data_IF_998191650829
#
_entry.id   IF_998191650829
#
_cell.length_a   1.000
_cell.length_b   1.000
_cell.length_c   1.000
_cell.angle_alpha   90.00
_cell.angle_beta   90.00
_cell.angle_gamma   90.00
#
_symmetry.space_group_name_H-M   'P 1'
#
loop_
_entity.id
_entity.type
_entity.pdbx_description
1 polymer ?
#
# COMPACT_ATOMS: atom_id res chain seq x y z
N UNK A 1 7.38 -29.16 -15.74
CA UNK A 1 5.65 -29.12 -15.61
C UNK A 1 5.64 -28.48 -14.21
N UNK A 2 5.21 -27.29 -14.16
CA UNK A 2 5.46 -25.93 -13.44
C UNK A 2 4.07 -26.43 -12.86
N UNK A 3 4.10 -26.66 -11.50
CA UNK A 3 2.84 -26.11 -10.98
C UNK A 3 2.41 -25.02 -10.80
N UNK A 4 1.55 -24.67 -11.03
CA UNK A 4 0.76 -23.06 -10.80
C UNK A 4 0.14 -23.41 -9.80
N UNK A 5 0.99 -23.14 -8.49
CA UNK A 5 0.28 -22.90 -7.49
C UNK A 5 -0.95 -21.87 -7.71
N UNK A 6 -2.49 -22.15 -7.06
CA UNK A 6 -3.32 -21.97 -7.81
C UNK A 6 -2.85 -20.71 -6.29
N UNK A 7 -3.43 -19.16 -6.78
CA UNK A 7 -2.94 -17.71 -5.90
C UNK A 7 -4.39 -17.95 -4.89
N UNK A 8 -5.38 -18.18 -4.70
CA UNK A 8 -6.22 -18.67 -4.22
C UNK A 8 -6.21 -19.45 -2.90
N UNK A 9 -5.39 -20.40 -3.35
CA UNK A 9 -4.90 -21.24 -2.29
C UNK A 9 -4.07 -20.98 -1.30
N UNK A 10 -3.13 -19.57 -1.81
CA UNK A 10 -2.15 -18.85 -0.99
C UNK A 10 -2.79 -18.38 -0.42
N UNK A 11 -3.90 -17.47 -0.97
CA UNK A 11 -4.43 -16.22 -0.19
C UNK A 11 -5.35 -17.19 1.06
N UNK A 12 -6.17 -18.18 0.74
CA UNK A 12 -6.45 -18.61 1.63
C UNK A 12 -5.59 -19.15 3.30
N UNK A 13 -4.32 -19.90 2.38
CA UNK A 13 -3.44 -19.73 3.66
C UNK A 13 -2.82 -18.91 4.66
N UNK A 14 -2.51 -17.71 4.03
CA UNK A 14 -1.95 -16.55 3.92
C UNK A 14 -3.02 -16.01 5.23
N UNK A 15 -4.49 -16.13 5.19
CA UNK A 15 -5.34 -15.79 5.96
C UNK A 15 -5.62 -16.24 6.80
N UNK A 16 -5.53 -17.36 6.57
CA UNK A 16 -5.57 -18.63 7.84
C UNK A 16 -4.37 -18.72 9.14
N UNK A 17 -3.12 -18.14 8.37
CA UNK A 17 -1.69 -18.04 9.29
C UNK A 17 -1.79 -17.18 9.21
N UNK A 18 -2.45 -15.69 9.49
CA UNK A 18 -1.74 -14.42 9.33
C UNK A 18 -1.18 -14.08 10.55
N UNK A 19 -1.43 -14.31 11.83
CA UNK A 19 -1.06 -14.23 12.78
C UNK A 19 0.59 -14.64 13.03
N UNK A 20 0.58 -16.07 12.88
CA UNK A 20 1.86 -16.94 12.62
C UNK A 20 3.04 -16.10 11.72
N UNK A 21 2.60 -15.35 10.43
CA UNK A 21 3.17 -15.01 9.44
C UNK A 21 3.61 -13.64 9.44
N UNK A 22 3.20 -12.96 10.75
CA UNK A 22 3.42 -11.42 11.11
C UNK A 22 4.26 -11.53 12.27
N UNK A 23 4.44 -12.64 12.97
CA UNK A 23 5.37 -12.92 14.11
C UNK A 23 6.28 -13.43 13.88
N UNK A 24 6.76 -13.94 12.36
CA UNK A 24 7.68 -14.20 11.38
C UNK A 24 8.03 -13.32 10.76
N UNK A 25 7.45 -11.83 10.86
CA UNK A 25 8.09 -10.74 9.91
C UNK A 25 7.75 -11.07 8.36
N UNK A 26 6.85 -12.14 8.28
CA UNK A 26 6.76 -12.26 6.23
C UNK A 26 5.57 -11.39 5.84
N UNK A 27 4.55 -11.16 6.49
CA UNK A 27 3.31 -10.33 6.09
C UNK A 27 3.22 -9.23 7.65
N UNK A 28 2.71 -7.89 6.71
CA UNK A 28 1.74 -7.11 7.38
C UNK A 28 0.28 -7.29 7.02
N UNK A 29 0.01 -6.79 8.27
CA UNK A 29 -1.50 -6.12 8.01
C UNK A 29 -1.75 -4.79 7.87
N UNK A 30 -2.34 -4.10 7.24
CA UNK A 30 -2.21 -2.53 7.07
C UNK A 30 -3.94 -2.05 6.99
N UNK A 31 -4.12 -1.69 8.04
CA UNK A 31 -5.42 -1.28 8.38
C UNK A 31 -5.88 0.01 7.25
N UNK A 32 -7.06 0.02 6.94
CA UNK A 32 -7.83 1.57 6.47
C UNK A 32 -7.24 2.63 7.08
N UNK A 33 -7.50 3.60 6.44
CA UNK A 33 -7.22 4.69 6.51
C UNK A 33 -9.06 5.18 6.89
N UNK A 34 -9.38 6.26 7.82
CA UNK A 34 -10.50 7.15 8.02
C UNK A 34 -10.14 8.25 9.11
N UNK A 35 -11.01 8.86 8.52
CA UNK A 35 -11.37 10.22 9.73
C UNK A 35 -11.83 10.14 11.25
N UNK A 36 -12.59 9.19 11.09
CA UNK A 36 -13.24 8.66 12.51
C UNK A 36 -13.11 7.28 12.86
N UNK A 37 -12.10 7.16 14.17
CA UNK A 37 -12.06 6.12 14.72
C UNK A 37 -12.93 4.37 14.63
N UNK A 38 -13.90 4.73 15.31
CA UNK A 38 -15.42 4.23 15.18
C UNK A 38 -15.62 3.74 13.56
N UNK A 39 -15.04 4.17 12.55
CA UNK A 39 -15.31 3.27 11.43
C UNK A 39 -14.13 2.71 11.00
N UNK A 40 -13.12 2.57 12.25
CA UNK A 40 -11.90 1.93 11.52
C UNK A 40 -12.57 0.30 11.92
N UNK A 41 -13.63 -0.07 12.60
CA UNK A 41 -14.00 -1.11 13.01
C UNK A 41 -14.73 -2.05 11.74
N UNK A 42 -14.63 -1.34 11.12
CA UNK A 42 -15.90 -2.31 10.07
C UNK A 42 -15.42 -2.86 8.27
N UNK A 43 -13.74 -2.60 8.58
CA UNK A 43 -13.49 -2.37 7.31
C UNK A 43 -12.18 -3.59 7.32
N UNK A 44 -12.05 -4.85 6.33
CA UNK A 44 -11.09 -5.61 6.54
C UNK A 44 -9.82 -4.86 5.69
N UNK A 45 -8.60 -5.15 7.07
CA UNK A 45 -7.04 -4.84 6.59
C UNK A 45 -6.55 -5.51 4.86
N UNK A 46 -5.81 -4.72 4.41
CA UNK A 46 -4.99 -5.40 3.16
C UNK A 46 -3.81 -5.82 4.01
N UNK A 47 -3.54 -7.15 3.63
CA UNK A 47 -1.90 -7.88 3.63
C UNK A 47 -1.02 -7.75 2.67
N UNK A 48 0.13 -7.40 3.12
CA UNK A 48 1.39 -7.22 2.29
C UNK A 48 2.19 -8.37 2.49
N UNK A 49 3.13 -8.73 2.06
CA UNK A 49 4.21 -9.60 2.06
C UNK A 49 5.81 -8.30 2.54
N UNK A 50 6.15 -9.08 3.17
CA UNK A 50 7.34 -7.77 3.41
C UNK A 50 8.73 -7.93 2.64
N UNK A 51 8.47 -9.10 1.37
CA UNK A 51 9.93 -9.63 0.36
C UNK A 51 8.58 -9.92 -0.45
N UNK A 52 8.82 -9.07 -2.11
CA UNK A 52 8.29 -9.62 -3.48
C UNK A 52 9.10 -11.03 -3.94
N UNK A 53 10.08 -10.73 -3.58
CA UNK A 53 10.26 -12.42 -4.10
C UNK A 53 10.32 -13.35 -3.34
N UNK A 54 9.92 -13.36 -2.01
CA UNK A 54 8.76 -14.26 -1.28
C UNK A 54 7.96 -14.53 -1.34
N UNK A 55 7.02 -13.42 -1.87
CA UNK A 55 5.49 -13.38 -2.73
C UNK A 55 6.03 -14.00 -4.32
N UNK A 56 6.68 -14.42 -5.19
CA UNK A 56 7.31 -14.69 -6.39
C UNK A 56 7.29 -16.20 -6.02
N UNK A 57 8.05 -16.58 -5.06
CA UNK A 57 8.69 -17.55 -4.86
C UNK A 57 7.31 -18.72 -4.86
N UNK A 58 6.43 -18.15 -3.45
CA UNK A 58 5.39 -18.61 -3.65
C UNK A 58 4.19 -19.28 -4.38
N UNK A 59 3.85 -18.19 -5.07
CA UNK A 59 3.49 -17.73 -6.65
C UNK A 59 3.97 -18.75 -7.61
N UNK A 60 4.88 -19.32 -7.52
CA UNK A 60 6.14 -20.17 -8.25
C UNK A 60 5.91 -19.00 -9.59
N UNK A 61 6.20 -17.94 -9.73
CA UNK A 61 6.71 -16.92 -10.58
C UNK A 61 8.10 -17.23 -11.29
N UNK A 62 7.99 -16.83 -12.58
CA UNK A 62 9.21 -16.90 -12.84
C UNK A 62 9.59 -15.36 -13.59
N UNK A 63 11.21 -15.13 -13.91
CA UNK A 63 11.26 -14.04 -14.55
C UNK A 63 10.57 -13.26 -15.61
N UNK A 64 10.15 -14.79 -16.63
CA UNK A 64 9.31 -14.70 -17.74
C UNK A 64 8.51 -14.60 -17.50
N UNK A 65 7.64 -15.15 -16.66
CA UNK A 65 5.84 -14.75 -16.78
C UNK A 65 5.76 -13.27 -15.74
N UNK A 66 6.83 -13.08 -14.80
CA UNK A 66 6.24 -11.54 -14.19
C UNK A 66 6.73 -10.76 -15.50
N UNK A 67 7.56 -10.57 -16.75
CA UNK A 67 8.01 -9.84 -17.65
C UNK A 67 6.65 -9.99 -18.79
N UNK A 68 5.76 -11.26 -18.58
CA UNK A 68 4.54 -10.94 -19.89
C UNK A 68 3.26 -10.90 -19.04
N UNK A 69 3.32 -11.03 -17.73
CA UNK A 69 1.99 -10.50 -17.07
C UNK A 69 1.91 -9.35 -16.30
N UNK A 70 1.93 -8.10 -16.63
CA UNK A 70 1.65 -6.93 -16.10
C UNK A 70 0.75 -6.73 -14.70
N UNK A 71 0.18 -7.58 -14.61
CA UNK A 71 -0.94 -7.87 -13.42
C UNK A 71 -0.29 -8.68 -12.01
N UNK A 72 0.55 -9.39 -12.39
CA UNK A 72 1.25 -10.12 -11.57
C UNK A 72 2.47 -9.48 -11.37
N UNK A 73 3.39 -8.74 -12.33
CA UNK A 73 4.52 -7.77 -12.00
C UNK A 73 3.78 -6.22 -11.14
N UNK A 74 3.13 -5.53 -11.12
CA UNK A 74 1.95 -4.76 -10.27
C UNK A 74 1.82 -5.56 -9.03
N UNK A 75 1.40 -6.70 -8.60
CA UNK A 75 1.27 -7.59 -7.38
C UNK A 75 2.91 -7.44 -6.71
N UNK A 76 3.99 -7.55 -7.51
CA UNK A 76 5.28 -7.53 -7.11
C UNK A 76 5.56 -6.71 -6.76
N UNK A 77 5.45 -5.30 -7.28
CA UNK A 77 6.19 -3.85 -7.42
C UNK A 77 4.89 -2.88 -6.04
N UNK A 78 3.67 -3.09 -6.09
CA UNK A 78 3.06 -2.55 -4.96
C UNK A 78 3.66 -3.19 -3.84
N UNK A 79 4.05 -4.79 -3.43
CA UNK A 79 4.76 -5.66 -2.26
C UNK A 79 6.19 -4.66 -2.20
N UNK A 80 6.68 -4.31 -3.37
CA UNK A 80 7.93 -3.80 -2.87
C UNK A 80 8.41 -2.40 -2.55
N UNK A 81 7.11 -1.15 -3.41
CA UNK A 81 7.33 -0.44 -2.83
C UNK A 81 6.49 -0.42 -1.45
N UNK A 82 5.56 -1.06 -1.13
CA UNK A 82 4.91 -0.65 0.16
C UNK A 82 6.09 -1.22 1.37
N UNK A 83 7.12 -2.85 1.03
CA UNK A 83 7.99 -3.13 1.81
C UNK A 83 9.22 -1.79 2.36
N UNK A 84 9.77 -1.61 1.31
CA UNK A 84 10.60 -0.34 1.35
C UNK A 84 10.18 0.76 2.50
N UNK A 85 8.87 1.17 1.43
CA UNK A 85 8.36 2.71 2.80
C UNK A 85 8.62 2.50 4.02
N UNK A 86 7.74 0.68 4.56
CA UNK A 86 7.97 0.46 5.59
C UNK A 86 9.69 0.26 6.25
N UNK A 87 10.11 -0.13 5.96
CA UNK A 87 11.56 0.06 6.30
C UNK A 87 12.20 1.38 6.34
N UNK A 88 11.89 2.08 5.48
CA UNK A 88 11.87 3.64 5.92
C UNK A 88 11.21 4.57 6.80
N UNK A 89 10.39 4.18 7.05
CA UNK A 89 9.45 5.09 7.99
C UNK A 89 9.77 4.30 9.18
N UNK A 90 10.41 3.21 9.67
CA UNK A 90 10.79 2.79 10.81
C UNK A 90 12.66 3.59 11.58
N UNK A 91 12.92 4.43 10.46
CA UNK A 91 14.19 4.98 10.74
C UNK A 91 14.37 6.55 10.51
N UNK A 92 12.62 7.04 10.76
CA UNK A 92 11.93 8.11 10.62
C UNK A 92 12.73 9.41 11.97
N UNK A 93 13.01 10.05 12.46
CA UNK A 93 13.23 10.68 13.54
C UNK A 93 11.25 11.14 14.25
N UNK A 94 11.07 11.60 13.41
CA UNK A 94 9.05 11.84 13.92
C UNK A 94 8.23 10.29 12.99
N UNK A 95 7.73 9.90 13.56
CA UNK A 95 6.87 8.34 13.47
C UNK A 95 5.71 8.75 13.02
N UNK A 96 5.71 8.31 11.88
CA UNK A 96 4.02 7.74 10.40
C UNK A 96 3.82 6.58 10.90
N UNK A 97 2.45 6.48 10.65
CA UNK A 97 1.47 5.49 10.38
C UNK A 97 1.11 5.06 9.02
N UNK A 98 1.20 3.87 8.46
CA UNK A 98 0.77 4.00 7.26
C UNK A 98 -0.22 2.62 7.43
N UNK A 99 -1.25 2.98 6.28
CA UNK A 99 -2.58 2.38 5.98
C UNK A 99 -3.11 2.42 4.88
N UNK A 100 -3.93 1.82 4.17
CA UNK A 100 -4.63 2.05 2.82
C UNK A 100 -5.99 2.92 2.57
N UNK A 101 -6.11 3.55 1.37
CA UNK A 101 -7.64 3.93 1.77
C UNK A 101 -8.65 2.99 0.29
N UNK A 102 -9.99 3.06 0.90
CA UNK A 102 -10.95 2.85 0.24
C UNK A 102 -11.88 3.05 0.67
N UNK A 103 -12.73 3.71 -0.68
CA UNK A 103 -14.40 4.39 -0.63
C UNK A 103 -15.12 3.50 -0.67
N UNK A 104 -16.03 3.35 -0.49
CA UNK A 104 -17.70 2.79 -0.86
C UNK A 104 -17.99 2.75 -2.08
N UNK A 105 -17.23 3.19 -3.04
CA UNK A 105 -17.51 2.81 -4.68
C UNK A 105 -16.14 2.32 -4.96
N UNK A 106 -15.41 2.00 -4.43
CA UNK A 106 -14.04 0.56 -4.13
C UNK A 106 -12.62 1.65 -5.17
N UNK A 107 -13.53 3.65 -5.47
CA UNK A 107 -12.11 4.19 -4.98
C UNK A 107 -10.69 3.62 -4.43
N UNK A 108 -9.39 3.63 -4.63
CA UNK A 108 -8.32 2.89 -3.17
C UNK A 108 -7.28 3.63 -3.85
N UNK A 109 -6.23 3.89 -2.71
CA UNK A 109 -5.15 4.69 -2.75
C UNK A 109 -4.60 3.48 -2.11
N UNK A 110 -3.13 2.61 -2.82
CA UNK A 110 -2.32 1.28 -2.26
C UNK A 110 -1.99 2.21 -0.27
N UNK A 111 -1.21 3.33 -0.56
CA UNK A 111 -0.54 3.77 0.77
C UNK A 111 -1.06 4.90 1.40
N UNK A 112 -1.36 5.02 1.92
CA UNK A 112 -1.38 6.44 2.94
C UNK A 112 -0.28 6.40 4.17
N UNK A 113 0.13 7.45 4.12
CA UNK A 113 0.84 7.97 5.12
C UNK A 113 0.94 9.01 6.20
N UNK A 114 0.45 8.67 7.62
CA UNK A 114 0.22 9.89 8.48
C UNK A 114 1.03 9.94 9.38
N UNK A 115 1.56 11.57 9.12
CA UNK A 115 2.28 12.40 10.27
C UNK A 115 1.26 12.83 11.33
N UNK A 116 1.85 12.75 12.56
CA UNK A 116 0.62 13.49 13.73
C UNK A 116 -0.76 13.56 13.59
N UNK A 117 -1.33 12.97 12.77
CA UNK A 117 -2.60 12.97 12.91
C UNK A 117 -2.85 13.84 12.39
N UNK A 118 -2.35 15.05 11.44
CA UNK A 118 -2.46 16.15 10.69
C UNK A 118 -2.01 16.17 9.28
N UNK A 119 -1.45 15.27 9.13
CA UNK A 119 -0.97 15.36 7.76
C UNK A 119 -0.51 14.34 6.99
N UNK A 120 -1.16 13.96 5.80
CA UNK A 120 -1.01 12.85 4.86
C UNK A 120 -0.59 13.16 3.60
N UNK A 121 0.00 11.90 3.04
CA UNK A 121 0.55 11.69 1.96
C UNK A 121 -0.19 10.56 1.57
N UNK A 122 -0.35 10.36 0.11
CA UNK A 122 -1.12 9.20 -0.21
C UNK A 122 -0.71 8.99 -1.52
N UNK A 123 -0.27 7.76 -2.02
CA UNK A 123 0.72 7.06 -2.87
C UNK A 123 -0.32 6.02 -3.40
N UNK A 124 -0.08 5.99 -4.77
CA UNK A 124 -0.61 5.21 -5.63
C UNK A 124 0.18 4.79 -6.47
N UNK A 125 0.50 3.04 -6.98
CA UNK A 125 1.84 2.41 -7.33
C UNK A 125 0.91 1.74 -8.61
N UNK A 126 1.70 2.37 -9.99
CA UNK A 126 1.49 1.64 -10.92
C UNK A 126 2.30 0.84 -11.95
N UNK A 127 1.98 0.15 -12.19
CA UNK A 127 2.57 -1.20 -12.90
C UNK A 127 1.97 -0.55 -14.49
N UNK A 128 2.59 0.42 -14.65
CA UNK A 128 1.70 1.27 -16.14
C UNK A 128 3.18 2.08 -16.71
N UNK A 129 3.60 1.83 -18.21
CA UNK A 129 4.28 3.21 -18.40
C UNK A 129 3.67 4.35 -18.65
N UNK A 130 2.78 4.30 -18.64
CA UNK A 130 1.82 5.98 -19.02
C UNK A 130 1.07 6.07 -18.00
N UNK A 131 1.04 6.44 -16.90
CA UNK A 131 -0.24 7.39 -16.12
C UNK A 131 -1.15 8.41 -16.80
N UNK A 132 -2.19 8.00 -16.75
CA UNK A 132 -3.20 8.82 -17.09
C UNK A 132 -4.18 9.77 -16.07
N UNK A 133 -5.18 10.82 -16.11
CA UNK A 133 -5.55 11.62 -15.24
C UNK A 133 -6.62 10.50 -14.28
N UNK A 134 -7.33 9.17 -14.99
CA UNK A 134 -8.24 8.51 -14.36
C UNK A 134 -7.19 7.75 -13.23
N UNK A 135 -6.00 7.80 -12.91
CA UNK A 135 -4.97 6.81 -11.80
C UNK A 135 -5.11 7.35 -10.86
N UNK A 136 -5.15 9.11 -10.89
CA UNK A 136 -5.52 9.56 -9.56
C UNK A 136 -6.51 9.97 -9.06
N UNK A 137 -7.65 9.06 -9.38
CA UNK A 137 -9.07 9.12 -8.89
C UNK A 137 -9.19 9.15 -7.90
N UNK A 138 -8.39 7.69 -7.11
CA UNK A 138 -8.35 7.67 -5.51
C UNK A 138 -7.95 8.42 -4.82
N UNK A 139 -6.77 9.34 -5.18
CA UNK A 139 -5.97 10.21 -4.55
C UNK A 139 -6.75 11.84 -4.95
N UNK A 140 -7.82 12.04 -5.60
CA UNK A 140 -8.72 12.86 -5.47
C UNK A 140 -9.78 12.79 -4.46
N UNK A 141 -10.23 11.65 -4.20
CA UNK A 141 -11.35 10.97 -3.20
C UNK A 141 -10.70 11.42 -1.84
N UNK A 142 -9.63 10.50 -1.60
CA UNK A 142 -9.11 10.60 -0.61
C UNK A 142 -8.77 12.20 -0.21
N UNK A 143 -8.35 13.07 -1.00
CA UNK A 143 -8.30 14.85 -1.05
C UNK A 143 -9.59 14.97 -0.43
N UNK A 144 -10.77 14.79 -0.55
CA UNK A 144 -12.15 15.01 -0.64
C UNK A 144 -12.27 14.68 1.08
N UNK A 145 -11.81 13.17 1.23
CA UNK A 145 -12.29 12.96 2.73
C UNK A 145 -11.28 13.67 3.44
N UNK A 146 -10.15 14.21 3.03
CA UNK A 146 -9.25 14.50 4.22
C UNK A 146 -9.34 16.09 4.15
N UNK A 147 -10.00 16.56 3.26
CA UNK A 147 -9.77 18.58 3.16
C UNK A 147 -8.31 18.77 3.09
N UNK A 148 -7.83 19.63 3.97
CA UNK A 148 -6.69 20.19 4.05
C UNK A 148 -5.28 19.19 4.71
N UNK A 149 -5.61 18.16 5.27
CA UNK A 149 -4.42 17.16 5.88
C UNK A 149 -3.73 16.53 4.80
N UNK A 150 -4.22 16.27 3.44
CA UNK A 150 -3.71 15.86 2.79
C UNK A 150 -2.24 16.78 1.59
N UNK A 151 -1.37 16.71 2.31
CA UNK A 151 -0.25 17.52 2.16
C UNK A 151 0.29 16.96 0.27
N UNK A 152 0.51 15.86 -0.13
CA UNK A 152 1.14 15.23 -1.69
C UNK A 152 0.62 14.23 -1.44
N UNK A 153 -0.05 14.02 -3.04
CA UNK A 153 -0.84 13.18 -3.98
C UNK A 153 -1.37 13.50 -4.98
N UNK A 154 -2.51 14.34 -4.92
CA UNK A 154 -3.78 14.85 -6.46
C UNK A 154 -3.81 16.24 -6.11
N UNK A 155 -2.78 17.16 -5.25
CA UNK A 155 -3.03 18.75 -4.80
C UNK A 155 -1.64 18.99 -5.86
N UNK A 156 -1.46 20.17 -6.71
CA UNK A 156 -0.89 20.92 -7.31
C UNK A 156 0.50 21.32 -6.04
N UNK A 157 1.50 21.05 -6.34
CA UNK A 157 2.33 21.24 -4.67
C UNK A 157 2.56 22.69 -4.80
N UNK A 158 1.99 23.51 -3.92
CA UNK A 158 2.72 23.86 -2.78
C UNK A 158 3.87 23.88 -1.22
N UNK A 159 4.57 23.65 -1.96
CA UNK A 159 6.26 23.88 -1.24
C UNK A 159 5.75 24.84 -0.53
N UNK A 160 5.60 24.76 0.95
CA UNK A 160 6.01 25.52 2.13
C UNK A 160 7.47 24.81 2.59
N UNK A 161 8.29 25.36 2.24
CA UNK A 161 9.64 24.95 3.32
C UNK A 161 9.33 25.53 4.83
N UNK A 162 9.62 24.18 5.41
CA UNK A 162 9.96 23.69 6.67
C UNK A 162 11.09 25.19 6.92
N UNK A 163 11.32 25.13 8.35
CA UNK A 163 12.38 26.41 8.29
C UNK A 163 13.62 24.90 8.81
N UNK A 164 15.20 25.58 9.00
CA UNK A 164 16.08 25.08 9.17
C UNK A 164 15.67 23.97 9.87
N UNK A 165 15.75 22.78 9.65
CA UNK A 165 15.84 21.87 10.35
C UNK A 165 17.43 22.43 11.54
N UNK A 166 17.16 22.45 13.01
CA UNK A 166 18.20 22.51 13.61
C UNK A 166 18.52 21.38 14.26
#
# INVERSE_FOLDING_TARGET
>A
MTACVDTSVILRLVLREAGALEQLFLIQRVEPWFRNRLKRLIKTPKVHFLDPGLLAALLGLTAERIARDRALFGLLLETFVFSEILKQSTWLDEPCSLSHYRDKNQDEVDIVIEHDRSELVGIEVKAAATVTASDFKGLRKLADATRDALRLGARPLRWRAHGPLR
#
